data_IF_113569775197
#
_entry.id   IF_113569775197
#
_cell.length_a   1.000
_cell.length_b   1.000
_cell.length_c   1.000
_cell.angle_alpha   90.00
_cell.angle_beta   90.00
_cell.angle_gamma   90.00
#
_symmetry.space_group_name_H-M   'P 1'
#
loop_
_entity.id
_entity.type
_entity.pdbx_description
1 polymer ?
#
# COMPACT_ATOMS: atom_id res chain seq x y z
N UNK A 1 15.80 36.12 55.56
CA UNK A 1 14.62 36.02 54.72
C UNK A 1 14.41 36.31 53.00
N UNK A 2 14.70 37.51 52.93
CA UNK A 2 15.21 37.66 51.58
C UNK A 2 16.19 36.81 50.57
N UNK A 3 17.29 35.83 50.75
CA UNK A 3 18.08 35.04 50.05
C UNK A 3 17.61 33.74 49.67
N UNK A 4 15.80 32.92 50.47
CA UNK A 4 15.71 31.77 50.98
C UNK A 4 14.29 32.49 49.55
N UNK A 5 14.12 33.74 49.77
CA UNK A 5 12.69 33.55 48.48
C UNK A 5 12.90 33.57 47.31
N UNK A 6 14.31 34.10 47.21
CA UNK A 6 15.15 34.59 45.91
C UNK A 6 15.24 32.75 45.32
N UNK A 7 16.19 31.70 46.46
CA UNK A 7 16.14 31.00 45.53
C UNK A 7 14.77 29.64 45.60
N UNK A 8 13.81 30.05 45.91
CA UNK A 8 12.39 29.37 45.65
C UNK A 8 12.18 29.69 44.38
N UNK A 9 12.02 31.33 44.00
CA UNK A 9 11.40 31.97 42.63
C UNK A 9 12.45 31.37 42.03
N UNK A 10 13.72 31.14 41.66
CA UNK A 10 14.92 30.78 40.62
C UNK A 10 14.59 29.34 40.24
N UNK A 11 14.17 28.80 41.16
CA UNK A 11 13.69 26.83 41.61
C UNK A 11 12.15 27.02 40.69
N UNK A 12 11.59 27.86 40.84
CA UNK A 12 10.06 27.70 40.30
C UNK A 12 10.13 28.11 38.73
N UNK A 13 11.29 29.27 38.45
CA UNK A 13 11.29 29.20 37.16
C UNK A 13 12.07 28.56 36.44
N UNK A 14 13.38 27.59 36.95
CA UNK A 14 13.63 26.69 36.28
C UNK A 14 12.68 25.19 35.92
N UNK A 15 11.56 24.97 37.02
CA UNK A 15 10.62 23.96 36.68
C UNK A 15 9.69 24.70 36.00
N UNK A 16 9.77 25.46 35.57
CA UNK A 16 8.68 26.24 34.58
C UNK A 16 9.26 26.18 33.47
N UNK A 17 10.77 26.32 33.51
CA UNK A 17 11.24 26.28 32.15
C UNK A 17 11.90 24.81 31.45
N UNK A 18 11.24 23.78 32.43
CA UNK A 18 11.68 22.25 31.44
C UNK A 18 10.25 21.91 30.98
N UNK A 19 9.74 22.21 31.28
CA UNK A 19 8.16 22.26 29.76
C UNK A 19 8.42 22.60 28.84
N UNK A 20 9.22 21.41 28.41
CA UNK A 20 9.00 21.94 26.62
C UNK A 20 7.46 21.52 26.70
N UNK A 21 6.30 21.94 26.23
CA UNK A 21 5.48 22.07 25.92
C UNK A 21 5.70 21.28 24.60
N UNK A 22 5.29 19.95 24.93
CA UNK A 22 5.46 19.45 23.02
C UNK A 22 4.35 19.97 22.81
N UNK A 23 4.33 20.89 21.58
CA UNK A 23 3.45 21.34 20.98
C UNK A 23 3.11 20.41 20.18
N UNK A 24 2.15 19.18 20.32
CA UNK A 24 1.18 18.45 19.64
C UNK A 24 1.23 19.16 18.32
N UNK A 25 2.30 18.47 17.28
CA UNK A 25 1.98 18.88 15.96
C UNK A 25 0.17 19.08 15.58
N UNK A 26 0.22 20.48 15.25
CA UNK A 26 -1.42 19.91 15.08
C UNK A 26 -2.07 18.76 13.81
N UNK A 27 -2.84 18.30 14.34
CA UNK A 27 -3.55 17.18 13.58
C UNK A 27 -3.45 17.47 12.09
N UNK A 28 -3.09 16.49 10.97
CA UNK A 28 -2.61 17.10 9.81
C UNK A 28 -4.21 16.92 9.17
N UNK A 29 -4.68 18.21 8.59
CA UNK A 29 -6.04 17.77 7.54
C UNK A 29 -6.40 17.07 6.19
N UNK A 30 -7.31 16.73 6.29
CA UNK A 30 -7.55 15.58 5.03
C UNK A 30 -7.00 15.64 4.00
N UNK A 31 -7.00 17.36 3.41
CA UNK A 31 -6.46 18.01 2.62
C UNK A 31 -4.61 17.64 2.07
N UNK A 32 -4.62 17.79 3.76
CA UNK A 32 -2.45 17.79 3.41
C UNK A 32 -2.38 15.79 3.23
N UNK A 33 -3.08 15.44 3.50
CA UNK A 33 -3.31 13.95 3.48
C UNK A 33 -3.32 13.41 2.19
N UNK A 34 -4.44 14.06 1.23
CA UNK A 34 -4.61 13.58 0.42
C UNK A 34 -4.11 14.48 -0.74
N UNK A 35 -3.29 15.00 -0.71
CA UNK A 35 -2.44 15.93 -1.21
C UNK A 35 -0.79 15.31 -1.47
N UNK A 36 -0.45 14.60 -0.65
CA UNK A 36 0.82 13.98 0.10
C UNK A 36 0.11 12.05 -0.79
N UNK A 37 -0.83 11.63 -0.48
CA UNK A 37 -1.00 10.24 -1.55
C UNK A 37 -1.13 10.48 -2.60
N UNK A 38 -1.74 11.73 -3.11
CA UNK A 38 -1.96 11.91 -4.60
C UNK A 38 -0.01 12.32 -5.32
N UNK A 39 0.74 13.06 -4.84
CA UNK A 39 2.08 13.21 -5.27
C UNK A 39 2.62 12.02 -5.38
N UNK A 40 2.67 11.36 -4.08
CA UNK A 40 2.98 9.72 -4.12
C UNK A 40 2.83 8.86 -5.54
N UNK A 41 1.37 9.07 -5.63
CA UNK A 41 0.44 7.95 -6.48
C UNK A 41 1.36 8.36 -7.70
N UNK A 42 1.51 9.97 -8.20
CA UNK A 42 2.33 10.75 -9.42
C UNK A 42 3.62 10.03 -9.74
N UNK A 43 4.43 10.20 -8.74
CA UNK A 43 5.40 9.15 -8.62
C UNK A 43 5.90 8.03 -9.26
N UNK A 44 4.76 7.40 -8.75
CA UNK A 44 4.76 5.84 -8.67
C UNK A 44 4.60 5.49 -10.68
N UNK A 45 3.55 6.06 -10.98
CA UNK A 45 3.00 6.70 -12.22
C UNK A 45 3.75 6.64 -13.32
N UNK A 46 4.64 7.47 -13.02
CA UNK A 46 5.41 8.50 -14.03
C UNK A 46 6.62 6.95 -13.91
N UNK A 47 6.84 6.63 -12.55
CA UNK A 47 8.28 5.41 -12.76
C UNK A 47 7.93 3.80 -13.65
N UNK A 48 6.55 3.68 -13.61
CA UNK A 48 5.70 2.32 -14.26
C UNK A 48 5.06 2.39 -15.58
N UNK A 49 4.87 3.85 -16.27
CA UNK A 49 4.20 4.12 -17.26
C UNK A 49 4.94 3.64 -18.35
N UNK A 50 4.16 2.82 -18.88
CA UNK A 50 4.21 1.86 -20.29
C UNK A 50 5.16 0.85 -19.94
N UNK A 51 5.28 0.36 -19.24
CA UNK A 51 5.78 -0.39 -18.53
C UNK A 51 5.17 -1.76 -17.50
N UNK A 52 3.87 -1.26 -17.23
CA UNK A 52 3.05 -2.46 -16.33
C UNK A 52 2.84 -3.57 -17.01
N UNK A 53 3.24 -4.20 -16.06
CA UNK A 53 3.33 -6.13 -15.67
C UNK A 53 2.27 -6.56 -14.88
N UNK A 54 1.20 -7.45 -15.34
CA UNK A 54 0.68 -8.45 -14.03
C UNK A 54 1.34 -8.44 -12.63
N UNK A 55 2.27 -8.88 -12.79
CA UNK A 55 3.13 -8.70 -11.58
C UNK A 55 3.25 -7.27 -10.50
N UNK A 56 2.93 -6.58 -11.25
CA UNK A 56 2.82 -4.85 -10.32
C UNK A 56 1.64 -4.75 -9.96
N UNK A 57 0.82 -5.35 -9.73
CA UNK A 57 -0.80 -5.24 -9.55
C UNK A 57 -0.84 -4.36 -7.99
N UNK A 58 0.33 -4.41 -7.09
CA UNK A 58 0.36 -3.53 -6.48
C UNK A 58 0.42 -2.22 -6.36
N UNK A 59 1.36 -1.54 -7.48
CA UNK A 59 1.50 -0.28 -7.41
C UNK A 59 0.16 0.09 -8.04
N UNK A 60 -0.27 -0.32 -9.13
CA UNK A 60 -1.47 -0.01 -9.87
C UNK A 60 -2.74 0.25 -8.80
N UNK A 61 -2.51 -1.14 -7.90
CA UNK A 61 -3.70 -1.09 -7.15
C UNK A 61 -4.04 0.31 -5.92
N UNK A 62 -2.94 0.57 -5.48
CA UNK A 62 -2.50 2.13 -4.64
C UNK A 62 -2.71 3.07 -5.69
N UNK A 63 -2.21 3.59 -6.71
CA UNK A 63 -2.03 4.30 -7.75
C UNK A 63 -3.90 4.62 -8.23
N UNK A 64 -4.41 3.21 -8.36
CA UNK A 64 -6.04 3.53 -8.36
C UNK A 64 -6.69 4.02 -7.09
N UNK A 65 -6.27 3.84 -5.69
CA UNK A 65 -6.91 3.98 -4.65
C UNK A 65 -6.12 5.44 -4.19
N UNK A 66 -5.47 6.20 -4.97
CA UNK A 66 -4.72 7.61 -4.52
C UNK A 66 -5.80 8.68 -4.75
N UNK A 67 -6.96 8.56 -5.84
CA UNK A 67 -7.99 9.56 -5.81
C UNK A 67 -7.17 10.50 -7.03
N UNK A 68 -5.71 10.16 -7.31
CA UNK A 68 -5.59 10.71 -8.75
C UNK A 68 -6.04 9.77 -10.34
N UNK A 69 -6.11 10.43 -10.99
CA UNK A 69 -6.80 10.13 -12.43
C UNK A 69 -5.25 8.86 -13.15
N UNK A 70 -5.99 7.85 -12.92
CA UNK A 70 -5.31 6.44 -13.19
C UNK A 70 -5.72 5.82 -14.77
N UNK A 71 -6.59 6.26 -15.48
CA UNK A 71 -7.12 5.60 -16.60
C UNK A 71 -6.23 5.39 -17.62
N UNK A 72 -5.02 6.24 -17.49
CA UNK A 72 -3.90 5.40 -18.57
C UNK A 72 -3.29 3.96 -17.67
N UNK A 73 -2.85 4.10 -16.87
CA UNK A 73 -2.38 3.12 -16.23
C UNK A 73 -3.12 1.96 -15.85
N UNK A 74 -4.15 2.12 -15.75
CA UNK A 74 -5.81 1.19 -15.53
C UNK A 74 -5.45 0.36 -17.05
N UNK A 75 -5.55 1.18 -17.76
CA UNK A 75 -5.69 0.67 -19.20
C UNK A 75 -4.61 -0.40 -19.75
N UNK A 76 -3.25 0.57 -19.13
CA UNK A 76 -2.05 -0.16 -19.69
C UNK A 76 -2.13 -1.80 -18.78
N UNK A 77 -1.90 -2.09 -17.58
CA UNK A 77 -2.34 -2.95 -16.84
C UNK A 77 -3.24 -4.27 -17.26
N UNK A 78 -4.97 -3.63 -17.78
CA UNK A 78 -5.69 -4.40 -18.33
C UNK A 78 -5.36 -4.75 -19.58
N UNK A 79 -4.64 -3.94 -20.16
CA UNK A 79 -3.97 -4.77 -21.61
C UNK A 79 -2.90 -5.68 -21.50
N UNK A 80 -2.19 -5.65 -20.53
CA UNK A 80 -0.82 -6.72 -19.94
C UNK A 80 -1.57 -7.95 -19.56
N UNK A 81 -2.87 -7.92 -18.67
CA UNK A 81 -3.11 -9.09 -18.36
C UNK A 81 -3.84 -9.90 -19.74
N UNK A 82 -4.95 -8.77 -20.67
CA UNK A 82 -5.39 -9.41 -21.93
C UNK A 82 -4.39 -10.06 -22.24
N UNK A 83 -3.20 -8.80 -22.92
CA UNK A 83 -2.02 -9.69 -23.81
C UNK A 83 -1.59 -11.26 -23.50
N UNK A 84 -1.41 -11.25 -21.63
CA UNK A 84 -1.06 -12.50 -21.57
C UNK A 84 -1.88 -13.95 -21.37
N UNK A 85 -3.06 -13.74 -21.19
CA UNK A 85 -4.21 -14.48 -21.39
C UNK A 85 -4.27 -14.45 -22.82
N UNK A 86 -4.58 -14.19 -24.03
CA UNK A 86 -4.21 -14.34 -25.08
C UNK A 86 -3.17 -15.14 -25.93
N UNK A 87 -1.73 -14.60 -25.25
CA UNK A 87 -0.75 -15.36 -25.62
C UNK A 87 -0.29 -16.58 -24.88
N UNK A 88 -0.68 -16.71 -23.81
CA UNK A 88 -0.38 -18.07 -22.94
C UNK A 88 -1.36 -18.55 -22.45
N UNK A 89 -2.22 -18.12 -22.15
CA UNK A 89 -3.83 -18.86 -21.99
C UNK A 89 -3.49 -18.28 -20.14
N UNK A 90 -2.66 -17.51 -19.49
CA UNK A 90 -2.48 -17.22 -17.93
C UNK A 90 -2.26 -15.80 -17.76
N UNK A 91 -2.56 -15.54 -16.72
CA UNK A 91 -2.68 -13.84 -15.86
C UNK A 91 -0.60 -13.69 -15.92
N UNK A 92 0.17 -14.45 -15.70
CA UNK A 92 1.39 -14.39 -15.19
C UNK A 92 2.47 -15.07 -16.27
N UNK A 93 3.82 -14.35 -16.59
CA UNK A 93 4.26 -15.14 -17.59
C UNK A 93 5.74 -15.63 -16.94
N UNK A 94 5.71 -14.51 -15.36
CA UNK A 94 7.43 -15.09 -15.19
C UNK A 94 7.80 -16.23 -14.39
N UNK A 95 8.85 -16.71 -14.86
CA UNK A 95 9.45 -17.95 -14.28
C UNK A 95 9.21 -19.21 -15.85
N UNK A 96 9.86 -20.30 -15.51
CA UNK A 96 9.79 -21.47 -16.38
C UNK A 96 8.21 -22.14 -16.30
N UNK A 97 7.47 -22.30 -14.72
CA UNK A 97 6.46 -22.38 -15.11
C UNK A 97 5.90 -21.73 -14.08
N UNK A 98 4.52 -20.83 -14.38
CA UNK A 98 4.07 -19.34 -13.41
C UNK A 98 3.38 -20.50 -13.30
N UNK A 99 2.77 -20.38 -12.03
CA UNK A 99 1.77 -21.40 -11.38
C UNK A 99 0.91 -19.85 -11.11
N UNK A 100 -0.34 -19.88 -11.33
CA UNK A 100 -1.32 -18.81 -10.81
C UNK A 100 -2.00 -19.49 -9.70
N UNK A 101 -1.87 -18.96 -8.24
CA UNK A 101 -1.93 -19.26 -6.93
C UNK A 101 -3.29 -18.43 -7.01
N UNK A 102 -4.17 -18.89 -6.08
CA UNK A 102 -5.34 -18.04 -5.63
C UNK A 102 -5.03 -16.52 -5.16
N UNK A 103 -4.07 -16.28 -4.52
CA UNK A 103 -3.17 -14.93 -4.02
C UNK A 103 -2.89 -13.80 -5.11
N UNK A 104 -2.74 -14.70 -6.16
CA UNK A 104 -2.25 -13.97 -7.57
C UNK A 104 -3.70 -13.61 -8.10
N UNK A 105 -4.60 -14.59 -8.21
CA UNK A 105 -6.00 -14.08 -8.48
C UNK A 105 -6.66 -13.25 -8.29
N UNK A 106 -6.28 -13.59 -6.48
CA UNK A 106 -7.05 -12.22 -5.40
C UNK A 106 -6.56 -10.80 -6.07
N UNK A 107 -5.17 -10.75 -5.74
CA UNK A 107 -4.12 -9.75 -6.09
C UNK A 107 -4.90 -8.78 -7.68
N UNK A 108 -4.90 -9.27 -8.35
CA UNK A 108 -5.69 -9.37 -10.02
C UNK A 108 -6.94 -8.70 -9.93
N UNK A 109 -7.87 -9.47 -9.10
CA UNK A 109 -8.90 -9.23 -9.39
C UNK A 109 -9.71 -8.17 -8.45
N UNK A 110 -8.45 -7.95 -7.15
CA UNK A 110 -8.72 -6.70 -6.22
C UNK A 110 -8.49 -5.15 -7.33
N UNK A 111 -6.92 -5.31 -7.92
CA UNK A 111 -6.75 -4.42 -8.88
C UNK A 111 -7.80 -4.15 -9.89
N UNK A 112 -7.77 -4.74 -10.86
CA UNK A 112 -9.07 -4.62 -11.61
C UNK A 112 -10.35 -3.99 -10.76
N UNK A 113 -10.84 -4.18 -10.00
CA UNK A 113 -12.29 -3.91 -9.13
C UNK A 113 -11.84 -2.36 -8.81
N UNK A 114 -10.50 -2.09 -8.35
CA UNK A 114 -9.62 -0.78 -7.85
C UNK A 114 -9.67 0.28 -8.90
N UNK A 115 -9.40 -0.60 -10.21
CA UNK A 115 -9.48 0.39 -11.36
C UNK A 115 -10.63 0.33 -12.06
N UNK A 116 -11.94 0.08 -11.64
CA UNK A 116 -13.24 0.46 -12.03
C UNK A 116 -13.62 -1.06 -13.16
N UNK A 117 -12.74 -1.70 -13.08
CA UNK A 117 -13.01 -2.93 -14.29
C UNK A 117 -13.40 -4.25 -13.57
N UNK A 118 -14.55 -4.81 -14.79
CA UNK A 118 -15.07 -5.98 -14.19
C UNK A 118 -14.53 -7.03 -14.67
N UNK A 119 -13.66 -7.66 -13.30
CA UNK A 119 -13.38 -8.99 -13.45
C UNK A 119 -13.80 -10.50 -14.20
N UNK A 120 -15.40 -10.41 -14.44
CA UNK A 120 -15.93 -11.64 -15.15
C UNK A 120 -15.61 -11.42 -16.42
N UNK A 121 -15.36 -10.21 -17.42
CA UNK A 121 -15.25 -10.64 -18.70
C UNK A 121 -13.59 -10.00 -19.02
N UNK A 122 -12.31 -10.69 -18.85
CA UNK A 122 -11.40 -10.31 -19.55
C UNK A 122 -10.71 -11.24 -20.23
N UNK A 123 -10.24 -10.89 -21.60
CA UNK A 123 -10.19 -11.64 -22.49
C UNK A 123 -10.69 -12.88 -22.95
N UNK A 124 -12.30 -12.72 -22.58
CA UNK A 124 -13.29 -13.66 -22.45
C UNK A 124 -13.12 -14.49 -21.39
N UNK A 125 -12.31 -14.50 -20.01
CA UNK A 125 -12.20 -15.54 -19.37
C UNK A 125 -12.97 -14.51 -18.43
N UNK A 126 -13.64 -15.62 -17.37
CA UNK A 126 -14.45 -14.67 -15.72
C UNK A 126 -13.12 -15.41 -14.94
N UNK A 127 -12.28 -14.21 -14.07
CA UNK A 127 -11.36 -14.47 -13.29
C UNK A 127 -11.66 -15.15 -11.84
N UNK A 128 -13.22 -15.17 -11.79
CA UNK A 128 -13.69 -15.31 -10.45
C UNK A 128 -14.04 -16.99 -10.58
N UNK A 129 -14.63 -17.28 -11.75
CA UNK A 129 -14.30 -18.50 -12.26
C UNK A 129 -13.27 -19.74 -11.70
N UNK A 130 -12.11 -18.83 -12.76
CA UNK A 130 -10.20 -19.28 -12.08
C UNK A 130 -10.17 -19.65 -11.14
N UNK A 131 -10.60 -18.29 -10.16
CA UNK A 131 -10.11 -17.81 -8.70
C UNK A 131 -10.60 -19.39 -7.99
N UNK A 132 -12.20 -19.71 -8.49
CA UNK A 132 -12.65 -20.71 -7.40
C UNK A 132 -12.19 -22.11 -7.92
N UNK A 133 -12.04 -22.20 -9.53
CA UNK A 133 -11.14 -23.69 -9.63
C UNK A 133 -9.72 -23.79 -8.80
N UNK A 134 -9.15 -22.59 -9.07
CA UNK A 134 -7.59 -22.64 -8.12
C UNK A 134 -7.73 -22.93 -6.47
N UNK A 135 -8.71 -22.14 -5.51
CA UNK A 135 -9.47 -22.16 -4.76
C UNK A 135 -9.56 -23.59 -4.47
N UNK A 136 -10.35 -24.56 -4.80
CA UNK A 136 -10.68 -26.00 -4.71
C UNK A 136 -9.63 -26.66 -5.12
N UNK A 137 -8.46 -26.14 -5.56
CA UNK A 137 -7.24 -26.87 -5.36
C UNK A 137 -5.95 -26.96 -5.00
N UNK A 138 -6.26 -25.82 -3.76
CA UNK A 138 -5.18 -25.16 -3.00
C UNK A 138 -5.36 -25.99 -1.42
N UNK A 139 -4.58 -26.23 -0.99
CA UNK A 139 -4.34 -26.77 0.53
C UNK A 139 -4.10 -25.52 1.39
N UNK A 140 -4.47 -24.73 1.94
CA UNK A 140 -4.51 -23.37 2.90
C UNK A 140 -3.85 -24.36 4.79
N UNK A 141 -3.87 -25.22 4.55
CA UNK A 141 -3.23 -25.91 6.02
C UNK A 141 -1.85 -26.28 5.95
N UNK A 142 -1.29 -25.95 4.77
CA UNK A 142 -0.11 -26.21 4.76
C UNK A 142 0.44 -24.81 3.52
N UNK A 143 0.25 -23.71 4.28
CA UNK A 143 0.52 -22.93 3.55
C UNK A 143 2.20 -22.31 3.67
N UNK A 144 2.62 -22.14 2.41
CA UNK A 144 4.39 -21.77 2.81
C UNK A 144 4.85 -20.56 1.91
N UNK A 145 3.32 -20.18 0.84
CA UNK A 145 3.46 -18.74 0.14
C UNK A 145 4.08 -17.66 1.13
N UNK A 146 4.30 -16.36 0.51
CA UNK A 146 4.45 -14.91 0.94
C UNK A 146 2.73 -14.64 1.28
N UNK A 147 2.41 -14.67 3.32
CA UNK A 147 1.30 -14.35 3.86
C UNK A 147 0.95 -12.58 3.62
N UNK A 148 1.64 -12.02 3.04
CA UNK A 148 0.89 -10.57 2.64
C UNK A 148 0.25 -10.70 1.18
N UNK A 149 0.27 -11.47 0.78
CA UNK A 149 -0.48 -12.00 -0.83
C UNK A 149 -2.07 -12.42 -0.37
N UNK A 150 -2.45 -12.69 1.23
CA UNK A 150 -3.27 -13.69 1.39
C UNK A 150 -4.28 -12.07 1.93
N UNK A 151 -4.11 -11.08 2.34
CA UNK A 151 -5.01 -9.98 2.39
C UNK A 151 -5.20 -9.53 1.08
N UNK A 152 -4.79 -9.60 0.05
CA UNK A 152 -5.52 -9.33 -1.51
C UNK A 152 -6.59 -10.36 -1.64
N UNK A 153 -6.54 -11.63 -1.52
CA UNK A 153 -6.82 -12.98 -1.46
C UNK A 153 -8.33 -12.54 -0.34
N UNK A 154 -8.05 -12.67 0.93
CA UNK A 154 -9.18 -12.13 1.91
C UNK A 154 -10.11 -11.46 1.46
N UNK A 155 -9.78 -10.34 1.03
CA UNK A 155 -10.70 -9.10 0.79
C UNK A 155 -11.39 -9.08 -1.13
N UNK A 156 -10.70 -9.94 -1.88
CA UNK A 156 -11.26 -10.53 -2.92
C UNK A 156 -12.51 -11.32 -2.53
N UNK A 157 -12.09 -12.33 -1.45
CA UNK A 157 -13.44 -13.24 -1.14
C UNK A 157 -13.95 -12.77 -0.46
N UNK A 158 -14.00 -11.86 0.49
CA UNK A 158 -15.34 -11.34 1.24
C UNK A 158 -16.12 -10.21 0.26
N UNK A 159 -15.88 -9.43 -0.83
CA UNK A 159 -16.61 -8.15 -1.42
C UNK A 159 -17.39 -9.77 -2.48
N UNK A 160 -16.65 -10.40 -3.36
CA UNK A 160 -17.20 -11.32 -4.04
C UNK A 160 -17.91 -13.16 -3.79
N UNK A 161 -17.94 -12.69 -2.41
CA UNK A 161 -18.89 -13.99 -1.78
C UNK A 161 -19.88 -14.78 -2.15
N UNK A 162 -20.76 -13.57 -2.52
CA UNK A 162 -21.90 -14.04 -3.44
C UNK A 162 -21.58 -14.90 -4.52
N UNK A 163 -20.64 -14.31 -4.84
CA UNK A 163 -20.41 -14.94 -6.89
C UNK A 163 -19.39 -16.53 -6.86
N UNK A 164 -18.57 -16.36 -5.49
CA UNK A 164 -17.65 -17.49 -5.52
C UNK A 164 -18.89 -18.80 -4.17
N UNK A 165 -18.37 -19.19 -5.27
CA UNK A 165 -19.31 -21.13 -4.59
C UNK A 165 -18.51 -21.46 -3.32
N UNK A 166 -18.47 -21.67 -2.02
CA UNK A 166 -18.06 -22.20 -0.76
C UNK A 166 -17.18 -21.16 -0.44
N UNK A 167 -17.51 -19.82 -1.57
CA UNK A 167 -16.60 -18.78 -0.26
C UNK A 167 -16.30 -18.44 1.14
N UNK A 168 -18.12 -18.70 1.98
CA UNK A 168 -17.37 -19.03 3.90
C UNK A 168 -16.03 -19.64 3.92
N UNK A 169 -16.05 -20.95 3.29
CA UNK A 169 -15.41 -21.92 3.79
C UNK A 169 -13.90 -21.60 3.31
N UNK A 170 -13.99 -20.76 1.92
CA UNK A 170 -12.45 -20.42 1.49
C UNK A 170 -11.72 -19.00 2.68
N UNK A 171 -12.60 -18.51 3.05
CA UNK A 171 -12.67 -17.17 4.44
C UNK A 171 -12.06 -17.77 5.76
N UNK A 172 -12.68 -19.29 5.85
CA UNK A 172 -11.93 -19.63 6.49
C UNK A 172 -11.12 -19.91 6.77
N UNK A 173 -10.53 -21.04 5.91
CA UNK A 173 -9.35 -21.77 5.46
C UNK A 173 -8.20 -20.28 5.11
N UNK A 174 -8.52 -18.96 4.71
CA UNK A 174 -7.87 -17.87 4.37
C UNK A 174 -7.01 -17.48 6.01
N UNK A 175 -8.54 -16.98 6.62
CA UNK A 175 -7.81 -16.81 8.12
C UNK A 175 -7.24 -17.93 8.53
N UNK A 176 -7.52 -19.23 8.45
CA UNK A 176 -6.94 -20.30 9.29
C UNK A 176 -4.86 -20.29 8.69
N UNK A 177 -4.78 -20.25 7.44
CA UNK A 177 -3.85 -19.82 7.19
C UNK A 177 -2.84 -18.40 7.83
N UNK A 178 -3.41 -17.33 7.68
CA UNK A 178 -2.78 -16.35 8.20
C UNK A 178 -3.17 -16.49 9.51
N UNK A 179 -3.39 -17.71 10.66
CA UNK A 179 -3.48 -17.42 11.72
C UNK A 179 -2.40 -18.79 12.22
N UNK A 180 -1.41 -19.33 10.94
CA UNK A 180 -0.72 -20.30 11.27
C UNK A 180 0.48 -19.45 11.28
N UNK A 181 0.65 -18.32 11.05
CA UNK A 181 1.93 -17.37 11.18
C UNK A 181 1.75 -17.11 12.81
N UNK A 182 1.20 -16.36 13.64
CA UNK A 182 0.85 -15.92 14.34
C UNK A 182 1.76 -16.75 15.89
N UNK A 183 2.54 -16.37 16.54
CA UNK A 183 3.14 -17.13 17.69
C UNK A 183 2.95 -16.06 18.91
N UNK A 184 2.57 -16.85 19.61
CA UNK A 184 2.95 -15.64 21.13
C UNK A 184 3.96 -15.55 22.20
N UNK A 185 5.19 -16.55 22.23
CA UNK A 185 6.23 -16.43 22.67
C UNK A 185 7.32 -16.99 22.07
N UNK A 186 7.56 -17.74 21.40
CA UNK A 186 8.84 -18.40 20.67
C UNK A 186 8.36 -18.90 19.25
N UNK A 187 9.06 -19.12 17.98
CA UNK A 187 9.31 -19.01 17.07
C UNK A 187 10.40 -20.80 16.76
N UNK A 188 10.44 -21.47 16.29
CA UNK A 188 11.42 -22.74 15.83
C UNK A 188 11.11 -23.49 14.33
N UNK A 189 11.83 -22.98 13.45
CA UNK A 189 11.59 -23.07 12.23
C UNK A 189 12.80 -23.11 11.76
N UNK A 190 12.66 -23.10 9.74
CA UNK A 190 13.95 -22.93 9.16
C UNK A 190 13.58 -21.77 8.55
N UNK A 191 14.92 -20.88 8.49
CA UNK A 191 14.93 -19.14 8.21
C UNK A 191 15.72 -18.95 7.15
N UNK A 192 15.73 -17.92 6.44
CA UNK A 192 17.26 -17.35 5.87
C UNK A 192 17.19 -16.36 7.18
N UNK A 193 18.61 -16.79 7.32
CA UNK A 193 19.75 -15.71 7.82
C UNK A 193 20.92 -15.18 7.02
N UNK A 194 21.27 -13.58 7.10
CA UNK A 194 22.26 -13.71 6.54
C UNK A 194 23.90 -14.79 7.00
N UNK A 195 24.38 -15.08 6.13
CA UNK A 195 25.83 -15.70 6.52
C UNK A 195 26.63 -15.19 7.09
N UNK A 196 27.36 -15.46 8.29
CA UNK A 196 27.77 -14.90 9.29
C UNK A 196 29.23 -14.64 8.92
N UNK A 197 29.96 -14.73 7.73
CA UNK A 197 30.82 -14.48 7.52
C UNK A 197 30.22 -12.66 6.77
N UNK A 198 29.62 -12.20 6.68
CA UNK A 198 28.93 -10.92 6.33
C UNK A 198 29.17 -10.97 4.64
N UNK A 199 28.79 -12.02 4.01
CA UNK A 199 29.10 -11.87 2.54
C UNK A 199 27.90 -11.01 1.83
N UNK A 200 26.95 -10.39 2.65
CA UNK A 200 25.03 -10.40 2.03
C UNK A 200 24.74 -11.55 0.91
N UNK A 201 25.09 -12.81 1.31
CA UNK A 201 24.62 -14.28 1.12
C UNK A 201 23.50 -14.32 2.33
N UNK A 202 22.31 -14.89 1.56
CA UNK A 202 21.53 -15.74 2.70
C UNK A 202 21.26 -17.00 2.67
N UNK A 203 21.19 -17.72 3.40
CA UNK A 203 21.51 -19.33 3.63
C UNK A 203 20.34 -19.75 4.86
N UNK A 204 19.71 -20.75 4.35
CA UNK A 204 18.71 -21.43 5.18
C UNK A 204 19.38 -21.97 6.49
N UNK A 205 18.87 -21.80 7.49
CA UNK A 205 19.21 -22.21 9.22
C UNK A 205 18.27 -22.53 9.68
N UNK A 206 18.62 -23.46 10.68
CA UNK A 206 17.50 -23.97 11.84
C UNK A 206 17.59 -22.68 12.82
N UNK A 207 16.42 -21.74 13.25
CA UNK A 207 16.03 -20.60 13.99
C UNK A 207 15.26 -20.82 15.44
N UNK A 208 15.61 -20.62 16.38
CA UNK A 208 14.75 -20.21 17.33
C UNK A 208 14.95 -18.69 17.55
N UNK A 209 14.05 -17.94 17.73
CA UNK A 209 13.52 -16.88 17.79
C UNK A 209 12.42 -16.38 18.56
N UNK A 210 13.06 -15.49 19.71
CA UNK A 210 11.49 -15.86 20.95
C UNK A 210 10.87 -13.80 19.97
N UNK A 211 9.44 -13.72 20.22
CA UNK A 211 8.62 -12.69 20.18
C UNK A 211 7.57 -13.17 20.05
N UNK A 212 6.28 -12.20 19.91
CA UNK A 212 4.98 -12.05 20.11
C UNK A 212 5.07 -11.73 18.90
N UNK A 213 3.40 -12.38 17.51
CA UNK A 213 2.90 -11.74 16.35
C UNK A 213 3.66 -12.95 15.04
N UNK A 214 2.97 -11.99 14.01
CA UNK A 214 2.91 -13.02 12.71
C UNK A 214 4.26 -13.04 12.14
N UNK A 215 5.32 -14.59 12.16
CA UNK A 215 6.52 -14.39 11.79
C UNK A 215 6.16 -15.02 10.25
N UNK A 216 7.26 -13.94 9.81
CA UNK A 216 7.78 -14.27 8.51
C UNK A 216 9.08 -13.45 7.91
N UNK A 217 9.98 -13.85 8.17
CA UNK A 217 11.01 -13.39 7.96
C UNK A 217 12.01 -12.83 9.37
N UNK A 218 10.86 -13.12 10.47
CA UNK A 218 11.10 -12.28 12.15
C UNK A 218 9.69 -11.85 12.01
N UNK A 219 10.13 -11.82 13.64
CA UNK A 219 8.50 -10.46 13.92
C UNK A 219 8.71 -9.19 13.68
N UNK A 220 8.65 -8.64 12.97
CA UNK A 220 8.31 -7.02 12.14
C UNK A 220 7.48 -6.49 12.53
N UNK A 221 7.13 -5.38 12.50
CA UNK A 221 5.95 -4.33 12.24
C UNK A 221 5.46 -4.61 10.93
N UNK A 222 6.42 -4.59 10.06
CA UNK A 222 5.56 -4.58 8.58
C UNK A 222 4.69 -5.95 8.72
N UNK A 223 5.09 -7.39 8.92
CA UNK A 223 4.35 -8.59 8.78
C UNK A 223 3.14 -8.31 9.87
N UNK A 224 3.24 -7.84 11.29
CA UNK A 224 1.92 -7.56 12.27
C UNK A 224 1.11 -6.77 11.38
N UNK A 225 1.48 -5.57 10.89
CA UNK A 225 0.76 -4.58 10.25
C UNK A 225 -0.16 -4.85 9.06
N UNK A 226 0.93 -5.75 8.16
CA UNK A 226 -0.13 -6.29 6.92
C UNK A 226 -0.99 -7.52 7.63
N UNK A 227 -1.26 -8.34 8.14
CA UNK A 227 -1.80 -9.36 8.79
C UNK A 227 -3.02 -9.21 9.27
N UNK A 228 -2.66 -8.18 10.68
CA UNK A 228 -3.86 -7.50 11.22
C UNK A 228 -4.88 -6.84 10.14
N UNK A 229 -4.37 -6.27 8.96
CA UNK A 229 -5.00 -5.62 8.04
C UNK A 229 -6.25 -6.79 7.28
N UNK A 230 -5.66 -7.89 6.97
CA UNK A 230 -6.71 -8.81 6.97
C UNK A 230 -7.47 -9.20 7.56
N UNK A 231 -7.28 -9.31 8.70
CA UNK A 231 -8.37 -9.49 10.05
C UNK A 231 -9.53 -8.68 10.83
N UNK A 232 -9.22 -7.91 10.17
CA UNK A 232 -10.30 -6.31 10.34
C UNK A 232 -12.19 -6.85 10.68
N UNK A 233 -12.32 -7.85 9.47
CA UNK A 233 -13.90 -8.14 8.95
C UNK A 233 -14.27 -8.91 10.52
N UNK A 234 -12.97 -9.78 11.29
CA UNK A 234 -13.54 -10.45 12.70
C UNK A 234 -13.28 -9.27 13.70
N UNK A 235 -12.40 -8.43 13.74
CA UNK A 235 -12.21 -7.84 15.20
C UNK A 235 -13.27 -7.96 16.25
N UNK A 236 -15.06 -7.11 15.89
CA UNK A 236 -16.10 -7.06 15.96
C UNK A 236 -16.54 -8.28 16.98
N UNK A 237 -16.36 -9.47 16.20
CA UNK A 237 -16.66 -10.70 16.22
C UNK A 237 -16.26 -11.40 16.75
N UNK A 238 -15.26 -12.13 16.98
CA UNK A 238 -14.15 -13.06 17.14
C UNK A 238 -13.24 -12.22 18.11
N UNK A 239 -13.32 -12.77 19.74
CA UNK A 239 -12.91 -11.92 20.87
C UNK A 239 -11.47 -12.84 20.61
N UNK A 240 -10.85 -14.26 20.54
CA UNK A 240 -9.35 -13.98 19.96
C UNK A 240 -8.79 -13.38 19.09
N UNK A 241 -9.36 -12.86 17.86
CA UNK A 241 -8.86 -12.27 17.28
C UNK A 241 -8.73 -10.68 17.66
N UNK A 242 -9.92 -10.31 17.97
CA UNK A 242 -9.75 -8.68 19.21
C UNK A 242 -8.47 -8.64 20.04
N UNK A 243 -7.95 -9.78 20.59
CA UNK A 243 -7.02 -9.97 21.96
C UNK A 243 -5.74 -9.88 20.78
N UNK A 244 -5.95 -10.38 20.12
CA UNK A 244 -4.50 -11.22 19.18
C UNK A 244 -3.93 -9.28 18.34
N UNK A 245 -5.06 -8.77 17.89
CA UNK A 245 -5.07 -7.41 16.81
C UNK A 245 -4.63 -6.37 18.43
N UNK A 246 -5.45 -6.10 19.11
CA UNK A 246 -5.20 -5.71 20.37
C UNK A 246 -3.64 -5.12 20.96
N UNK A 247 -2.77 -6.63 21.20
CA UNK A 247 -2.19 -6.74 21.72
C UNK A 247 -0.60 -6.34 20.38
N UNK A 248 -1.25 -6.69 19.73
CA UNK A 248 0.28 -6.22 18.14
C UNK A 248 0.15 -4.74 17.90
N UNK A 249 -1.16 -4.16 17.99
CA UNK A 249 -1.36 -2.49 17.92
C UNK A 249 -0.42 -1.98 19.29
N UNK A 250 -0.72 -2.87 20.19
CA UNK A 250 -0.16 -2.05 21.83
C UNK A 250 1.26 -2.29 21.30
N UNK A 251 2.05 -3.39 20.71
CA UNK A 251 3.59 -3.49 20.28
C UNK A 251 4.23 -2.86 19.06
N UNK A 252 3.14 -2.57 18.49
CA UNK A 252 3.87 -1.27 17.56
C UNK A 252 3.63 -0.24 18.08
N UNK A 253 2.55 0.23 18.45
CA UNK A 253 2.99 1.68 19.36
C UNK A 253 4.03 1.74 20.32
N UNK A 254 4.47 0.51 20.65
CA UNK A 254 6.14 0.89 21.89
C UNK A 254 7.26 0.61 20.94
N UNK A 255 7.12 0.06 19.72
CA UNK A 255 7.68 0.02 19.11
C UNK A 255 8.61 1.95 18.18
N UNK A 256 7.21 2.62 18.28
CA UNK A 256 7.25 4.13 18.46
C UNK A 256 8.23 4.83 19.14
N UNK A 257 8.62 3.99 20.37
CA UNK A 257 9.04 4.83 21.94
C UNK A 257 11.01 4.50 21.81
N UNK A 258 11.97 5.24 21.13
CA UNK A 258 13.05 5.12 20.94
C UNK A 258 14.11 4.31 22.17
N UNK A 259 13.04 3.65 23.37
CA UNK A 259 13.61 3.23 24.57
C UNK A 259 13.64 1.68 23.81
N UNK A 260 12.49 1.09 22.84
CA UNK A 260 11.89 -0.17 23.32
C UNK A 260 12.28 -0.40 21.32
N UNK A 261 13.21 0.44 20.68
CA UNK A 261 13.74 0.16 19.20
C UNK A 261 14.28 -1.01 19.40
N UNK A 262 14.39 -1.91 18.44
CA UNK A 262 15.64 -3.01 18.07
C UNK A 262 15.87 -2.14 16.68
N UNK A 263 17.25 -2.23 16.57
CA UNK A 263 18.22 -2.07 15.44
C UNK A 263 17.02 -2.26 14.03
N UNK A 264 17.22 -1.21 13.61
CA UNK A 264 16.73 -1.90 11.30
C UNK A 264 15.64 -1.63 11.63
N UNK A 265 14.52 -2.05 12.29
CA UNK A 265 12.89 -2.14 12.22
C UNK A 265 12.06 -1.53 12.93
N UNK A 266 11.10 -0.97 12.76
CA UNK A 266 9.91 -0.40 12.94
C UNK A 266 10.07 1.47 13.18
N UNK A 267 9.19 2.12 13.37
CA UNK A 267 8.63 3.36 13.67
C UNK A 267 9.70 4.31 13.69
N UNK A 268 10.10 5.47 12.75
CA UNK A 268 11.11 5.93 12.72
C UNK A 268 12.58 5.71 12.28
N UNK A 269 12.57 4.60 12.02
CA UNK A 269 13.74 3.97 11.17
C UNK A 269 13.64 3.91 9.84
N UNK A 270 12.64 3.42 9.15
CA UNK A 270 12.57 3.38 7.64
C UNK A 270 10.82 3.69 7.10
N UNK A 271 10.87 4.42 6.01
CA UNK A 271 9.54 4.61 5.66
C UNK A 271 8.44 3.57 5.33
N UNK A 272 9.24 2.16 5.52
CA UNK A 272 8.50 0.96 5.03
C UNK A 272 7.54 0.48 5.97
N UNK A 273 8.32 0.04 6.98
CA UNK A 273 7.27 -0.13 8.37
C UNK A 273 6.61 0.79 9.01
N UNK A 274 7.01 1.75 8.37
CA UNK A 274 6.48 3.78 9.41
C UNK A 274 4.68 3.29 8.26
N UNK A 275 4.92 3.47 6.75
CA UNK A 275 3.71 3.32 6.31
C UNK A 275 2.68 2.31 6.53
N UNK A 276 3.01 1.09 6.35
CA UNK A 276 2.51 0.02 6.89
C UNK A 276 1.81 0.20 8.59
N UNK A 277 2.63 0.58 9.95
CA UNK A 277 1.77 0.82 10.66
C UNK A 277 0.78 1.93 10.89
N UNK A 278 1.20 2.68 10.09
CA UNK A 278 0.49 3.83 9.50
C UNK A 278 -1.30 3.37 9.34
N UNK A 279 -0.82 2.39 7.96
CA UNK A 279 -2.06 1.18 7.58
C UNK A 279 -2.80 1.00 8.49
N UNK A 280 -2.05 -0.11 9.16
CA UNK A 280 -3.19 -1.00 10.04
C UNK A 280 -3.69 0.07 11.42
N UNK A 281 -3.08 1.19 12.12
CA UNK A 281 -3.44 1.90 12.80
C UNK A 281 -4.92 2.57 12.47
N UNK A 282 -4.76 2.97 10.72
CA UNK A 282 -5.70 3.69 10.46
C UNK A 282 -7.08 2.91 9.89
N UNK A 283 -6.76 1.56 9.74
CA UNK A 283 -7.81 0.38 9.48
C UNK A 283 -8.43 -0.07 10.88
N UNK A 284 -7.40 0.45 11.69
CA UNK A 284 -8.27 0.16 13.32
C UNK A 284 -9.25 1.68 13.80
N UNK A 285 -9.06 2.71 13.13
CA UNK A 285 -9.17 3.83 13.60
C UNK A 285 -8.47 4.15 14.74
N UNK A 286 -7.27 3.95 15.05
CA UNK A 286 -6.33 4.10 16.36
C UNK A 286 -6.14 5.82 16.11
N UNK A 287 -5.92 6.80 17.30
CA UNK A 287 -5.66 8.00 16.94
C UNK A 287 -4.61 8.06 16.85
N UNK A 288 -3.20 7.32 17.29
CA UNK A 288 -1.72 7.00 17.57
C UNK A 288 -1.21 7.44 15.59
N UNK A 289 -2.64 7.10 15.06
CA UNK A 289 -2.38 7.04 13.46
C UNK A 289 -1.55 8.42 12.86
N UNK A 290 -2.19 9.38 13.20
CA UNK A 290 -1.44 10.32 13.29
C UNK A 290 0.45 11.29 14.02
N UNK A 291 0.31 10.47 14.50
CA UNK A 291 1.80 10.70 14.91
C UNK A 291 2.37 9.89 13.85
N UNK A 292 2.36 8.18 13.15
CA UNK A 292 2.53 8.04 12.39
C UNK A 292 2.66 8.14 10.90
N UNK A 293 1.86 8.76 10.46
CA UNK A 293 1.90 9.63 9.52
C UNK A 293 2.98 11.09 9.57
N UNK A 294 3.21 11.77 10.80
CA UNK A 294 3.58 12.67 11.28
C UNK A 294 5.54 12.29 10.78
N UNK A 295 5.51 10.93 11.54
CA UNK A 295 6.71 9.60 11.27
C UNK A 295 7.33 9.81 10.08
N UNK A 296 6.45 9.42 9.22
CA UNK A 296 6.46 9.08 7.79
C UNK A 296 6.54 10.13 6.85
N UNK A 297 6.48 11.51 7.12
CA UNK A 297 7.18 12.62 6.27
C UNK A 297 8.18 13.15 6.39
N UNK A 298 9.23 12.57 7.78
CA UNK A 298 10.65 12.50 7.27
C UNK A 298 11.16 11.91 6.15
N UNK A 299 10.82 10.92 5.56
CA UNK A 299 11.46 10.14 4.57
C UNK A 299 11.18 10.80 3.68
N UNK A 300 10.36 11.76 3.51
CA UNK A 300 10.35 12.54 1.94
C UNK A 300 11.55 12.74 1.29
N UNK A 301 11.73 12.32 -0.15
CA UNK A 301 13.20 12.85 -0.60
C UNK A 301 13.13 13.96 -1.08
N UNK A 302 13.89 14.81 -0.77
CA UNK A 302 14.55 16.33 -1.10
C UNK A 302 14.29 16.62 -2.37
N UNK A 303 14.93 15.58 -3.04
CA UNK A 303 15.47 15.72 -4.44
C UNK A 303 13.91 15.28 -5.63
N UNK A 304 13.38 14.23 -5.11
CA UNK A 304 12.22 13.49 -6.30
C UNK A 304 10.97 14.05 -5.43
N UNK A 305 10.35 14.96 -5.94
CA UNK A 305 8.45 15.07 -5.55
C UNK A 305 8.10 14.09 -5.56
N UNK A 306 7.19 13.47 -4.15
CA UNK A 306 6.44 12.20 -4.26
C UNK A 306 6.89 11.10 -3.84
N UNK A 307 8.38 11.00 -4.11
CA UNK A 307 9.20 9.76 -3.74
C UNK A 307 9.43 10.00 -1.92
N UNK A 308 9.60 8.75 -1.55
CA UNK A 308 9.81 8.57 -0.06
C UNK A 308 10.97 7.63 0.03
N UNK A 309 12.26 7.86 0.78
CA UNK A 309 13.26 7.31 0.78
C UNK A 309 12.89 6.16 2.03
N UNK A 310 14.22 4.79 1.79
CA UNK A 310 14.13 3.94 2.93
C UNK A 310 13.91 4.39 4.43
N UNK A 311 15.35 5.60 4.03
CA UNK A 311 15.43 5.71 5.61
C UNK A 311 16.03 7.47 5.07
N UNK A 312 16.44 7.96 6.44
CA UNK A 312 16.41 9.45 6.45
C UNK A 312 18.19 9.80 5.87
N UNK A 313 18.70 9.28 5.08
CA UNK A 313 20.43 9.69 4.85
C UNK A 313 20.45 8.66 3.60
N UNK A 314 19.69 7.86 2.83
CA UNK A 314 19.73 6.88 2.04
C UNK A 314 19.73 7.80 0.76
N UNK A 315 20.76 7.73 -0.29
CA UNK A 315 21.26 8.43 -1.53
C UNK A 315 20.20 7.36 -2.90
N UNK A 316 19.52 6.11 -2.38
CA UNK A 316 18.91 4.91 -3.14
C UNK A 316 18.14 5.54 -4.45
N UNK A 317 18.57 4.59 -5.50
CA UNK A 317 18.06 4.95 -6.74
C UNK A 317 16.55 3.92 -6.74
N UNK A 318 16.08 3.44 -5.87
CA UNK A 318 15.22 2.29 -5.45
C UNK A 318 13.95 3.29 -4.33
N UNK A 319 13.77 4.14 -4.41
CA UNK A 319 12.88 5.24 -3.80
C UNK A 319 11.01 4.31 -3.70
N UNK A 320 11.09 3.51 -4.68
CA UNK A 320 9.90 2.58 -5.27
C UNK A 320 9.31 2.00 -4.08
N UNK A 321 9.75 0.86 -3.75
CA UNK A 321 9.54 -0.34 -2.50
C UNK A 321 9.13 1.12 -1.23
N UNK A 322 9.73 1.51 -1.13
CA UNK A 322 9.34 2.90 0.08
C UNK A 322 8.03 3.87 -0.17
N UNK A 323 8.22 4.30 -1.31
CA UNK A 323 7.15 5.36 -1.90
C UNK A 323 6.30 4.35 -1.74
N UNK A 324 5.79 3.01 -2.60
CA UNK A 324 4.79 1.91 -2.55
C UNK A 324 3.74 1.78 -1.15
N UNK A 325 5.01 1.52 0.15
CA UNK A 325 4.65 1.14 1.43
C UNK A 325 4.11 2.39 2.48
N UNK A 326 4.57 3.59 1.66
CA UNK A 326 4.38 4.78 2.43
C UNK A 326 2.95 5.24 1.54
N UNK A 327 2.65 5.05 0.56
CA UNK A 327 1.34 5.04 -0.26
C UNK A 327 0.17 4.41 0.34
N UNK A 328 0.48 2.84 0.87
CA UNK A 328 -0.90 2.33 1.59
C UNK A 328 -1.16 3.24 2.52
N UNK A 329 0.03 3.73 3.35
CA UNK A 329 0.09 4.32 5.06
C UNK A 329 -0.91 5.50 4.90
N UNK A 330 -0.92 6.48 3.32
CA UNK A 330 -0.95 7.71 3.33
C UNK A 330 -2.54 7.37 2.67
N UNK A 331 -3.00 6.09 2.37
CA UNK A 331 -4.50 6.32 1.32
C UNK A 331 -5.49 5.59 2.62
N UNK A 332 -4.61 4.90 3.42
CA UNK A 332 -5.38 4.34 4.65
C UNK A 332 -5.86 5.38 5.64
N UNK A 333 -4.80 6.12 5.90
CA UNK A 333 -4.85 7.21 7.02
C UNK A 333 -5.82 8.18 6.07
N UNK A 334 -5.42 8.89 4.82
CA UNK A 334 -6.90 9.52 4.25
C UNK A 334 -8.15 9.08 4.29
N UNK A 335 -8.35 7.59 4.10
CA UNK A 335 -10.02 6.78 4.72
C UNK A 335 -9.95 6.53 5.71
N UNK A 336 -9.06 6.86 6.74
CA UNK A 336 -9.51 6.86 8.07
C UNK A 336 -10.00 8.18 8.72
N UNK A 337 -9.71 9.30 8.29
CA UNK A 337 -9.71 11.18 8.72
C UNK A 337 -11.69 10.89 7.48
N UNK A 338 -11.80 10.51 6.37
CA UNK A 338 -13.58 10.12 5.88
C UNK A 338 -14.00 9.73 6.47
N UNK A 339 -14.12 8.46 7.38
CA UNK A 339 -14.85 7.64 7.86
C UNK A 339 -14.88 6.12 7.31
N UNK A 340 -13.81 5.98 6.08
CA UNK A 340 -14.28 4.96 5.23
C UNK A 340 -13.04 3.76 6.07
N UNK A 341 -14.11 2.46 5.55
CA UNK A 341 -13.91 1.32 6.00
C UNK A 341 -12.40 0.38 6.48
N UNK A 342 -11.99 0.96 5.19
CA UNK A 342 -10.24 0.17 5.04
C UNK A 342 -9.87 0.46 3.71
N UNK A 343 -8.17 0.16 3.21
CA UNK A 343 -8.07 0.59 1.76
C UNK A 343 -8.60 -1.19 1.03
N UNK A 344 -8.61 -1.86 1.96
CA UNK A 344 -8.90 -3.45 1.40
C UNK A 344 -10.54 -3.31 1.05
N UNK A 345 -11.58 -2.66 1.84
CA UNK A 345 -13.02 -2.50 1.36
C UNK A 345 -13.44 -2.58 0.03
N UNK A 346 -13.56 -3.28 -1.34
CA UNK A 346 -13.69 -2.76 -2.08
C UNK A 346 -14.97 -2.37 -2.46
N UNK A 347 -15.72 -2.41 -1.28
CA UNK A 347 -17.43 -1.89 -1.96
C UNK A 347 -17.14 -0.25 -1.71
N UNK A 348 -15.92 0.63 -1.40
CA UNK A 348 -15.79 1.58 -1.91
C UNK A 348 -15.08 1.96 -2.78
N UNK A 349 -14.57 1.08 -4.15
CA UNK A 349 -14.38 1.55 -5.48
C UNK A 349 -15.67 1.31 -6.25
N UNK A 350 -16.26 2.30 -7.05
CA UNK A 350 -16.79 2.04 -7.68
C UNK A 350 -16.44 1.78 -9.10
N UNK A 351 -17.16 1.03 -9.86
CA UNK A 351 -17.41 -0.03 -11.02
C UNK A 351 -17.29 0.98 -12.50
N UNK A 352 -16.25 1.18 -13.22
CA UNK A 352 -16.76 2.25 -13.88
C UNK A 352 -17.03 1.62 -15.06
N UNK A 353 -18.17 1.82 -15.65
CA UNK A 353 -18.71 1.23 -16.81
C UNK A 353 -17.58 1.28 -18.25
N UNK A 354 -17.78 -0.14 -19.03
CA UNK A 354 -16.61 -0.16 -20.05
C UNK A 354 -16.53 0.58 -20.75
N UNK A 355 -17.82 1.40 -21.14
CA UNK A 355 -17.41 2.20 -21.91
C UNK A 355 -17.34 3.72 -21.94
N UNK A 356 -16.41 4.25 -20.32
CA UNK A 356 -15.75 5.32 -20.02
C UNK A 356 -14.25 5.27 -19.51
N UNK A 357 -13.95 3.64 -19.79
CA UNK A 357 -12.25 3.37 -19.91
C UNK A 357 -11.87 4.13 -21.21
N UNK A 358 -12.83 3.95 -22.68
CA UNK A 358 -12.75 4.29 -23.79
C UNK A 358 -12.43 5.98 -23.94
N UNK A 359 -12.61 7.08 -22.97
CA UNK A 359 -13.29 8.56 -23.58
C UNK A 359 -12.28 9.76 -22.95
N UNK A 360 -11.09 9.02 -22.65
CA UNK A 360 -10.10 10.14 -22.35
C UNK A 360 -9.56 10.33 -23.82
N UNK A 361 -9.28 9.35 -24.43
CA UNK A 361 -8.51 9.54 -25.44
C UNK A 361 -8.89 10.71 -26.43
N UNK A 362 -8.47 11.81 -26.49
CA UNK A 362 -8.89 13.05 -27.35
C UNK A 362 -8.59 12.59 -28.98
N UNK A 363 -9.43 12.28 -29.40
CA UNK A 363 -9.42 11.67 -31.03
C UNK A 363 -8.26 12.41 -31.90
N UNK A 364 -7.45 11.87 -31.86
CA UNK A 364 -6.55 12.05 -32.91
C UNK A 364 -6.42 13.09 -34.15
N UNK A 365 -7.58 12.71 -34.54
CA UNK A 365 -8.47 13.56 -35.85
C UNK A 365 -8.78 15.18 -35.13
N UNK A 366 -9.44 15.21 -34.10
CA UNK A 366 -9.67 16.57 -33.18
C UNK A 366 -8.34 17.27 -32.74
N UNK A 367 -7.16 16.50 -32.81
CA UNK A 367 -5.70 17.08 -32.39
C UNK A 367 -5.36 17.59 -33.35
N UNK A 368 -5.33 16.73 -34.71
CA UNK A 368 -5.25 17.43 -35.69
C UNK A 368 -6.06 18.55 -36.63
N UNK A 369 -7.16 18.86 -36.01
CA UNK A 369 -8.40 19.65 -36.64
C UNK A 369 -7.68 20.94 -35.66
N UNK A 370 -7.21 20.78 -34.58
CA UNK A 370 -6.89 22.08 -33.39
C UNK A 370 -5.73 22.58 -34.00
N UNK A 371 -4.65 21.72 -34.08
CA UNK A 371 -3.01 22.04 -34.52
C UNK A 371 -3.62 22.81 -35.91
N UNK A 372 -4.26 22.42 -37.10
CA UNK A 372 -4.47 23.22 -38.15
C UNK A 372 -5.65 24.56 -37.86
N UNK A 373 -5.99 24.57 -37.25
CA UNK A 373 -6.66 25.72 -37.20
C UNK A 373 -5.73 26.84 -36.22
N UNK A 374 -4.75 26.32 -35.43
CA UNK A 374 -4.16 27.14 -34.81
C UNK A 374 -2.73 27.60 -35.96
N UNK A 375 -2.44 26.63 -36.53
CA UNK A 375 -1.92 27.50 -37.84
C UNK A 375 -2.19 28.20 -38.90
N UNK A 376 -3.38 28.12 -38.86
CA UNK A 376 -4.49 29.47 -39.95
C UNK A 376 -4.37 30.26 -39.31
N UNK A 377 -4.36 30.79 -38.02
CA UNK A 377 -4.62 31.87 -37.27
C UNK A 377 -3.73 32.61 -37.27
N UNK A 378 -2.32 31.86 -36.76
CA UNK A 378 -1.08 32.08 -36.61
C UNK A 378 -0.14 32.48 -37.95
N UNK A 379 -0.59 32.01 -38.85
CA UNK A 379 -0.07 32.01 -40.67
C UNK A 379 -1.10 33.52 -40.84
N UNK A 380 -2.53 33.83 -40.32
CA UNK A 380 -2.88 35.07 -40.84
C UNK A 380 -2.57 36.48 -39.96
N UNK A 381 -2.47 36.01 -38.22
CA UNK A 381 -1.88 36.98 -38.21
C UNK A 381 -0.48 37.76 -38.27
N UNK A 382 0.36 36.65 -38.50
CA UNK A 382 1.42 36.93 -39.70
C UNK A 382 1.62 37.78 -40.80
N UNK A 383 0.35 37.66 -41.43
CA UNK A 383 0.25 38.26 -43.07
C UNK A 383 -0.46 39.56 -43.02
N UNK A 384 -1.25 39.85 -41.13
CA UNK A 384 -1.87 41.13 -40.99
C UNK A 384 -0.61 41.77 -40.35
N UNK A 385 0.49 41.58 -39.88
CA UNK A 385 1.49 42.23 -38.81
C UNK A 385 2.70 41.93 -40.00
N UNK A 386 2.41 41.42 -41.05
CA UNK A 386 3.59 42.31 -42.37
C UNK A 386 3.05 43.56 -43.32
N UNK A 387 1.62 43.18 -43.38
CA UNK A 387 1.05 44.50 -44.55
C UNK A 387 1.25 45.94 -43.43
N UNK A 388 1.18 45.49 -42.33
CA UNK A 388 1.14 47.31 -40.92
C UNK A 388 2.76 47.64 -41.43
N UNK A 389 3.84 46.69 -41.66
CA UNK A 389 4.86 47.63 -41.95
C UNK A 389 5.34 47.83 -42.81
N UNK A 390 4.58 47.43 -43.78
CA UNK A 390 4.77 48.48 -45.19
C UNK A 390 4.00 48.84 -45.96
N UNK A 391 3.12 49.92 -44.68
CA UNK A 391 2.89 50.97 -44.92
C UNK A 391 3.38 52.15 -43.48
#
# INVERSE_FOLDING_TARGET
MKKKLLAFFVAMFLLVGTSTVNVMAAEPTQGEVDAKAQTAAEYLTSTYAGTVTPDQYLYVFLIAASGIDSSTISQEFLDSVKNNIDTNGKLMTVGDNPTETPEFYGSIIMTLKACGIDPTNVAGRNLLTDLTESLASSDFTQYTGNPYELVYLMSTLQYYKTDIEGAEGYIESVKEAIMSFYYEDEYSGQDYVEDPVGSGNWVMQDVTVQGTGFYHYGFSDDTNAKMISALKMYYESDSEIKAIVDTLIANMKKSANEQYQVDGYGFGYNSDSTGLVLSALSIYGDQEAANYYNGLLKFESPDVQGAYLYDEVSTEPDAVYATRDALEGLISFERMLTGNESIYDLSSYDVVADDEVQKTGIDPVVIVAIVVVVIVILATLLVKTKKKKNK
#
